data_IF_826971272203
#
_entry.id   IF_826971272203
#
_cell.length_a   1.000
_cell.length_b   1.000
_cell.length_c   1.000
_cell.angle_alpha   90.00
_cell.angle_beta   90.00
_cell.angle_gamma   90.00
#
_symmetry.space_group_name_H-M   'P 1'
#
loop_
_entity.id
_entity.type
_entity.pdbx_description
1 polymer ?
#
# COMPACT_ATOMS: atom_id res chain seq x y z
N UNK A 1 26.29 16.77 -28.15
CA UNK A 1 24.86 17.12 -27.70
C UNK A 1 24.03 15.66 -28.30
N UNK A 2 24.08 14.40 -27.79
CA UNK A 2 23.17 13.88 -27.88
C UNK A 2 22.06 13.19 -27.02
N UNK A 3 21.56 14.00 -26.83
CA UNK A 3 19.89 13.64 -26.11
C UNK A 3 18.92 12.64 -27.17
N UNK A 4 19.76 11.21 -26.45
CA UNK A 4 18.76 9.88 -26.82
C UNK A 4 17.51 10.26 -25.30
N UNK A 5 16.91 10.93 -26.63
CA UNK A 5 15.14 10.16 -26.36
C UNK A 5 14.69 8.99 -25.80
N UNK A 6 14.88 8.73 -24.70
CA UNK A 6 14.74 7.32 -24.19
C UNK A 6 13.24 7.51 -24.44
N UNK A 7 12.50 6.45 -25.23
CA UNK A 7 11.47 5.86 -25.40
C UNK A 7 10.26 5.95 -24.75
N UNK A 8 9.75 6.62 -24.15
CA UNK A 8 8.58 6.26 -22.87
C UNK A 8 7.62 4.73 -23.48
N UNK A 9 8.54 4.13 -22.24
CA UNK A 9 7.95 2.51 -21.98
C UNK A 9 6.65 2.54 -21.96
N UNK A 10 5.67 1.34 -22.69
CA UNK A 10 4.45 1.64 -23.35
C UNK A 10 4.57 0.51 -21.63
N UNK A 11 3.41 0.87 -20.50
CA UNK A 11 2.76 0.03 -19.59
C UNK A 11 2.51 -1.58 -20.03
N UNK A 12 2.69 -2.51 -19.20
CA UNK A 12 2.16 -3.99 -19.18
C UNK A 12 1.52 -4.39 -18.86
N UNK A 13 0.23 -5.24 -19.04
CA UNK A 13 -0.55 -5.47 -17.57
C UNK A 13 -0.04 -6.69 -16.99
N UNK A 14 1.02 -6.66 -16.24
CA UNK A 14 1.75 -7.65 -15.47
C UNK A 14 0.78 -8.01 -13.93
N UNK A 15 0.71 -6.61 -13.45
CA UNK A 15 -0.24 -7.03 -11.75
C UNK A 15 -1.80 -7.49 -11.78
N UNK A 16 -2.31 -8.23 -13.49
CA UNK A 16 -3.60 -8.49 -13.63
C UNK A 16 -3.77 -9.54 -12.48
N UNK A 17 -2.63 -10.89 -12.17
CA UNK A 17 -2.80 -11.61 -11.16
C UNK A 17 -3.23 -11.06 -10.14
N UNK A 18 -3.12 -9.70 -9.47
CA UNK A 18 -3.55 -9.28 -8.01
C UNK A 18 -4.32 -8.62 -8.35
N UNK A 19 -5.22 -8.15 -8.90
CA UNK A 19 -6.47 -7.61 -9.70
C UNK A 19 -6.97 -6.24 -8.79
N UNK A 20 -6.53 -6.16 -7.18
CA UNK A 20 -6.76 -5.35 -6.89
C UNK A 20 -5.36 -4.56 -5.76
N UNK A 21 -4.88 -3.35 -6.31
CA UNK A 21 -4.15 -2.46 -5.93
C UNK A 21 -5.06 -1.61 -4.59
N UNK A 22 -4.28 -2.26 -3.22
CA UNK A 22 -4.87 -2.19 -1.72
C UNK A 22 -4.08 -1.19 -1.08
N UNK A 23 -3.55 -0.90 -1.84
CA UNK A 23 -2.92 0.49 -1.01
C UNK A 23 -2.55 1.48 -1.56
N UNK A 24 -2.49 2.78 -1.90
CA UNK A 24 -2.40 4.24 -2.59
C UNK A 24 -3.14 5.02 -1.64
N UNK A 25 -2.27 6.38 -1.96
CA UNK A 25 -2.25 7.63 -1.33
C UNK A 25 -3.02 8.93 -2.94
N UNK A 26 -4.18 8.38 -3.24
CA UNK A 26 -4.65 9.35 -4.45
C UNK A 26 -5.88 10.11 -3.85
N UNK A 27 -6.53 10.05 -2.86
CA UNK A 27 -6.87 11.47 -2.58
C UNK A 27 -6.02 12.58 -2.61
N UNK A 28 -6.98 13.61 -3.53
CA UNK A 28 -5.33 14.84 -3.54
C UNK A 28 -5.47 15.86 -2.18
N UNK A 29 -4.04 16.18 -1.63
CA UNK A 29 -3.88 17.23 -0.45
C UNK A 29 -4.46 16.49 0.98
N UNK A 30 -5.03 14.97 1.29
CA UNK A 30 -4.80 14.85 2.53
C UNK A 30 -3.90 14.07 3.32
N UNK A 31 -2.50 14.19 2.44
CA UNK A 31 -1.28 13.58 2.85
C UNK A 31 -0.45 14.15 2.22
N UNK A 32 0.51 12.98 2.11
CA UNK A 32 2.06 13.23 1.43
C UNK A 32 1.79 12.57 -0.24
N UNK A 33 0.75 12.03 -0.39
CA UNK A 33 0.50 11.61 -1.70
C UNK A 33 -0.11 12.60 -2.89
N UNK A 34 -1.16 12.17 -3.40
CA UNK A 34 -1.71 13.38 -4.49
C UNK A 34 -1.79 14.67 -4.30
N UNK A 35 -1.42 15.80 -5.04
CA UNK A 35 -1.49 17.11 -4.68
C UNK A 35 -2.50 18.10 -5.25
N UNK A 36 -3.74 17.47 -6.66
CA UNK A 36 -4.25 17.81 -7.34
C UNK A 36 -5.40 16.54 -7.58
N UNK A 37 -6.20 16.94 -8.16
CA UNK A 37 -6.88 15.45 -8.80
C UNK A 37 -6.48 14.97 -10.24
N UNK A 38 -5.81 15.43 -11.36
CA UNK A 38 -5.70 15.32 -12.22
C UNK A 38 -4.37 14.73 -12.02
N UNK A 39 -2.99 15.03 -11.15
CA UNK A 39 -2.59 13.83 -10.90
C UNK A 39 -3.16 12.70 -10.25
N UNK A 40 -4.13 12.45 -9.65
CA UNK A 40 -4.76 11.44 -8.91
C UNK A 40 -5.33 10.21 -10.04
N UNK A 41 -5.86 11.24 -11.06
CA UNK A 41 -6.80 10.60 -12.41
C UNK A 41 -5.23 9.89 -13.25
N UNK A 42 -4.12 10.71 -13.31
CA UNK A 42 -3.19 9.97 -13.99
C UNK A 42 -2.26 8.76 -13.36
N UNK A 43 -2.28 8.59 -12.16
CA UNK A 43 -2.31 7.52 -11.57
C UNK A 43 -3.29 6.31 -11.61
N UNK A 44 -4.70 6.64 -11.79
CA UNK A 44 -5.46 5.66 -11.67
C UNK A 44 -5.07 5.08 -12.88
N UNK A 45 -4.94 6.04 -13.90
CA UNK A 45 -4.99 5.60 -15.35
C UNK A 45 -3.98 4.02 -15.58
N UNK A 46 -2.73 5.02 -15.06
CA UNK A 46 -1.34 4.46 -14.82
C UNK A 46 -1.35 2.92 -14.41
N UNK A 47 -1.90 2.53 -13.15
CA UNK A 47 -2.54 1.53 -12.47
C UNK A 47 -3.49 0.68 -13.25
N UNK A 48 -4.67 1.03 -13.91
CA UNK A 48 -5.22 0.11 -14.79
C UNK A 48 -4.52 -0.16 -15.76
N UNK A 49 -3.56 0.31 -16.69
CA UNK A 49 -2.94 0.25 -17.49
C UNK A 49 -1.64 -0.77 -17.18
N UNK A 50 -0.91 -0.71 -16.50
CA UNK A 50 -0.30 -1.70 -15.47
C UNK A 50 -0.56 -3.39 -15.41
N UNK A 51 -2.57 -3.15 -14.84
CA UNK A 51 -3.28 -4.16 -14.78
C UNK A 51 -4.41 -4.68 -13.99
N UNK A 52 -4.41 -3.36 -12.96
CA UNK A 52 -5.15 -3.38 -11.98
C UNK A 52 -6.55 -3.05 -12.55
N UNK A 53 -7.34 -3.93 -11.85
CA UNK A 53 -8.85 -3.83 -11.97
C UNK A 53 -9.76 -3.38 -11.24
N UNK A 54 -9.03 -2.99 -9.74
CA UNK A 54 -9.94 -2.41 -8.95
C UNK A 54 -8.76 -1.73 -7.93
N UNK A 55 -9.38 -0.38 -7.09
CA UNK A 55 -8.11 0.16 -6.67
C UNK A 55 -9.37 0.30 -4.72
N UNK A 56 -8.37 0.16 -3.79
CA UNK A 56 -8.95 0.73 -2.70
C UNK A 56 -7.92 1.98 -2.18
N UNK A 57 -8.44 2.89 -1.82
CA UNK A 57 -7.54 4.08 -1.38
C UNK A 57 -7.49 4.38 -0.21
N UNK A 58 -5.99 4.45 0.45
CA UNK A 58 -5.52 4.10 1.89
C UNK A 58 -4.97 5.08 2.10
N UNK A 59 -5.48 6.51 2.71
CA UNK A 59 -4.83 7.75 2.68
C UNK A 59 -4.12 7.12 4.35
N UNK A 60 -2.94 8.32 4.80
CA UNK A 60 -2.44 8.27 5.86
C UNK A 60 -3.11 8.85 6.88
N UNK A 61 -3.45 7.99 8.45
CA UNK A 61 -3.60 8.11 9.28
C UNK A 61 -2.38 8.56 10.49
N UNK A 62 -2.07 9.64 10.58
CA UNK A 62 -0.52 9.88 11.87
C UNK A 62 -0.21 11.11 12.46
N UNK A 63 -0.68 10.84 13.41
CA UNK A 63 -0.08 12.17 14.02
C UNK A 63 1.23 12.70 14.34
N UNK A 64 1.38 13.56 14.66
CA UNK A 64 0.63 15.17 14.38
C UNK A 64 0.16 15.59 13.14
N UNK A 65 1.21 14.42 11.82
CA UNK A 65 1.29 15.17 10.57
C UNK A 65 0.15 15.20 9.91
N UNK A 66 -0.63 13.82 9.68
CA UNK A 66 -1.91 13.84 8.72
C UNK A 66 -2.84 13.53 10.33
N UNK A 67 -3.97 14.47 10.32
CA UNK A 67 -4.93 14.13 11.78
C UNK A 67 -5.79 13.75 11.21
N UNK A 68 -6.23 13.34 9.59
CA UNK A 68 -7.45 12.86 8.76
C UNK A 68 -8.31 12.31 9.92
N UNK A 69 -9.56 13.06 9.15
CA UNK A 69 -10.83 12.40 9.53
C UNK A 69 -11.87 11.39 8.92
N UNK A 70 -12.55 10.27 9.54
CA UNK A 70 -12.72 9.22 8.54
C UNK A 70 -13.74 10.00 7.51
N UNK A 71 -15.09 10.91 8.11
CA UNK A 71 -15.75 11.23 7.28
C UNK A 71 -15.81 12.03 6.32
N UNK A 72 -14.78 12.95 6.41
CA UNK A 72 -14.05 14.09 5.48
C UNK A 72 -13.11 13.22 4.09
N UNK A 73 -12.33 11.95 4.75
CA UNK A 73 -11.66 10.90 3.82
C UNK A 73 -13.07 10.24 3.32
N UNK A 74 -13.88 10.00 3.74
CA UNK A 74 -15.11 9.08 2.75
C UNK A 74 -15.77 10.42 1.64
N UNK A 75 -15.89 11.31 2.11
CA UNK A 75 -16.34 12.73 1.82
C UNK A 75 -15.59 12.63 -0.27
N UNK A 76 -14.04 12.63 0.26
CA UNK A 76 -13.23 13.38 -0.52
C UNK A 76 -13.33 11.91 -1.92
N UNK A 77 -13.30 10.79 -1.22
CA UNK A 77 -12.67 9.38 -1.86
C UNK A 77 -14.04 9.49 -2.69
N UNK A 78 -15.81 10.39 -2.31
CA UNK A 78 -16.59 10.30 -3.49
C UNK A 78 -16.46 11.17 -4.38
N UNK A 79 -16.14 12.04 -4.10
CA UNK A 79 -15.12 13.43 -5.06
C UNK A 79 -14.24 12.56 -6.35
N UNK A 80 -13.21 12.07 -5.75
CA UNK A 80 -12.27 11.57 -6.33
C UNK A 80 -12.81 10.58 -7.25
N UNK A 81 -13.86 9.19 -7.15
CA UNK A 81 -14.26 8.26 -7.59
C UNK A 81 -15.35 9.16 -8.73
N UNK A 82 -15.85 10.39 -7.97
CA UNK A 82 -16.66 10.69 -9.64
C UNK A 82 -16.16 11.30 -10.65
N UNK A 83 -14.90 12.34 -10.23
CA UNK A 83 -13.91 12.74 -10.87
C UNK A 83 -13.63 12.00 -12.53
N UNK A 84 -12.94 10.74 -11.66
CA UNK A 84 -12.21 9.85 -12.24
C UNK A 84 -13.16 9.07 -13.44
N UNK A 85 -14.73 8.62 -12.93
CA UNK A 85 -15.66 8.59 -13.97
C UNK A 85 -15.66 9.97 -14.78
N UNK A 86 -16.17 10.66 -14.36
CA UNK A 86 -16.16 11.69 -15.71
C UNK A 86 -14.55 12.23 -16.30
N UNK A 87 -13.45 11.85 -16.01
CA UNK A 87 -12.54 11.72 -16.59
C UNK A 87 -12.11 10.31 -17.62
N UNK A 88 -13.32 9.19 -17.70
CA UNK A 88 -13.12 7.58 -18.28
C UNK A 88 -12.24 6.83 -17.76
N UNK A 89 -11.67 6.80 -16.43
CA UNK A 89 -11.05 5.81 -16.00
C UNK A 89 -11.79 4.57 -15.63
N UNK A 90 -11.23 3.77 -16.21
CA UNK A 90 -11.90 1.94 -16.59
C UNK A 90 -10.99 1.24 -14.86
N UNK A 91 -11.30 1.73 -13.84
CA UNK A 91 -10.53 1.09 -12.80
C UNK A 91 -11.76 1.37 -11.37
N UNK A 92 -12.57 0.35 -10.97
CA UNK A 92 -13.36 -0.04 -9.92
C UNK A 92 -12.44 0.58 -8.91
N UNK A 93 -13.60 1.51 -7.92
CA UNK A 93 -13.34 1.91 -6.59
C UNK A 93 -14.02 0.73 -5.75
N UNK A 94 -13.16 -0.14 -5.25
CA UNK A 94 -13.63 -1.14 -4.57
C UNK A 94 -13.87 -0.97 -3.01
N UNK A 95 -12.93 0.35 -2.57
CA UNK A 95 -13.53 0.69 -1.22
C UNK A 95 -12.58 1.90 -0.63
N UNK A 96 -12.95 2.31 0.57
CA UNK A 96 -11.43 2.82 1.29
C UNK A 96 -10.94 2.33 2.22
N UNK A 97 -9.94 2.49 2.47
CA UNK A 97 -9.20 1.92 3.90
C UNK A 97 -8.40 3.28 4.29
N UNK A 98 -7.83 2.98 5.73
CA UNK A 98 -6.81 4.02 5.73
C UNK A 98 -5.32 3.53 6.34
N UNK A 99 -4.37 4.17 5.78
CA UNK A 99 -2.85 3.65 6.17
C UNK A 99 -2.91 3.72 7.79
N UNK A 100 -3.08 3.70 9.03
CA UNK A 100 -2.82 3.87 10.46
C UNK A 100 -1.54 3.92 11.18
N UNK A 101 -0.47 4.76 11.28
CA UNK A 101 0.41 4.98 12.05
C UNK A 101 0.46 4.05 13.27
N UNK A 102 1.38 3.36 14.01
CA UNK A 102 1.06 3.57 14.86
C UNK A 102 2.05 4.18 15.99
N UNK A 103 1.27 5.05 16.38
CA UNK A 103 2.21 6.03 16.90
C UNK A 103 1.11 6.46 18.56
N UNK A 104 1.59 7.93 19.03
CA UNK A 104 0.46 8.27 20.09
C UNK A 104 -1.02 8.61 19.78
N UNK A 105 -1.19 9.06 18.56
CA UNK A 105 -2.16 9.28 17.84
C UNK A 105 -3.12 8.07 18.06
N UNK A 106 -2.41 7.15 17.56
CA UNK A 106 -3.22 5.72 17.26
C UNK A 106 -3.20 5.40 18.96
N UNK A 107 -2.82 5.00 20.05
CA UNK A 107 -3.07 4.75 21.06
C UNK A 107 -4.23 5.17 21.29
N UNK A 108 -4.63 7.11 21.42
CA UNK A 108 -5.61 7.41 21.79
C UNK A 108 -7.33 6.75 21.04
N UNK A 109 -6.78 6.81 19.58
CA UNK A 109 -7.79 5.69 18.92
C UNK A 109 -8.56 4.76 19.48
N UNK A 110 -7.61 3.93 19.98
CA UNK A 110 -7.78 2.47 21.05
C UNK A 110 -8.98 2.73 21.90
N UNK A 111 -9.00 3.98 22.38
CA UNK A 111 -10.25 3.91 23.48
C UNK A 111 -11.82 4.25 22.92
N UNK A 112 -11.69 4.90 21.59
CA UNK A 112 -12.82 4.78 20.63
C UNK A 112 -12.42 4.56 19.04
N UNK A 113 -12.09 3.00 18.90
CA UNK A 113 -11.66 2.37 17.61
C UNK A 113 -12.68 2.84 16.49
N UNK A 114 -12.34 3.58 15.81
CA UNK A 114 -13.37 3.96 14.29
C UNK A 114 -11.82 3.78 13.42
N UNK A 115 -12.04 2.85 12.21
CA UNK A 115 -11.09 2.37 11.45
C UNK A 115 -11.63 2.25 9.98
N UNK A 116 -11.36 2.95 9.10
CA UNK A 116 -11.59 2.50 7.83
C UNK A 116 -10.77 1.34 7.10
N UNK A 117 -12.22 0.34 7.11
CA UNK A 117 -11.16 -1.13 6.75
C UNK A 117 -11.03 -1.61 5.43
N UNK A 118 -10.20 -2.36 4.91
CA UNK A 118 -10.11 -3.03 3.37
C UNK A 118 -10.63 -4.13 3.49
N UNK A 119 -11.37 -4.47 2.31
CA UNK A 119 -12.54 -5.48 2.49
C UNK A 119 -13.84 -5.36 3.62
N UNK A 120 -14.11 -4.39 4.54
CA UNK A 120 -14.62 -4.67 5.90
C UNK A 120 -14.23 -5.44 6.77
N UNK A 121 -13.16 -5.99 6.78
CA UNK A 121 -12.25 -7.04 7.44
C UNK A 121 -10.64 -6.63 7.89
N UNK A 122 -9.97 -5.97 6.94
CA UNK A 122 -8.65 -5.49 7.60
C UNK A 122 -8.52 -4.46 7.81
N UNK A 123 -7.80 -4.05 8.69
CA UNK A 123 -6.94 -2.54 9.27
C UNK A 123 -5.29 -2.59 8.73
N UNK A 124 -5.17 -2.40 7.76
CA UNK A 124 -3.88 -1.53 7.02
C UNK A 124 -3.30 -0.78 8.48
N UNK A 125 -2.01 -0.99 8.92
CA UNK A 125 -1.31 -0.37 10.02
C UNK A 125 0.32 0.06 9.52
N UNK A 126 0.80 0.90 9.88
CA UNK A 126 2.21 1.15 9.57
C UNK A 126 3.34 1.44 10.98
N UNK A 127 4.71 0.93 10.70
CA UNK A 127 5.39 1.48 11.79
C UNK A 127 6.16 3.13 11.30
N UNK A 128 6.49 3.59 12.06
CA UNK A 128 7.47 4.64 11.51
C UNK A 128 8.45 4.10 11.01
N UNK A 129 9.51 4.72 10.11
CA UNK A 129 10.36 4.27 8.97
C UNK A 129 11.99 4.55 9.88
N UNK A 130 11.31 5.11 10.59
CA UNK A 130 13.18 5.68 11.86
C UNK A 130 13.10 4.26 12.77
N UNK A 131 12.49 4.18 13.45
CA UNK A 131 12.04 3.49 15.12
C UNK A 131 10.93 3.08 15.01
N UNK A 132 10.57 2.10 15.73
CA UNK A 132 9.50 1.00 16.38
C UNK A 132 9.11 2.17 17.64
N UNK A 133 8.15 2.18 17.32
CA UNK A 133 7.18 3.16 18.98
C UNK A 133 7.04 1.69 19.80
N UNK A 134 7.54 1.89 21.06
CA UNK A 134 7.62 1.14 22.29
C UNK A 134 5.82 0.79 22.62
N UNK A 135 5.59 -0.64 22.97
CA UNK A 135 4.13 -0.95 23.01
C UNK A 135 3.59 -0.89 21.68
N UNK A 136 4.02 -1.24 20.38
CA UNK A 136 3.43 -1.37 19.52
C UNK A 136 2.71 -2.73 19.26
N UNK A 137 3.20 -3.89 19.84
CA UNK A 137 2.70 -5.32 19.84
C UNK A 137 1.93 -5.36 20.77
N UNK A 138 1.75 -4.51 21.66
CA UNK A 138 0.64 -4.70 22.81
C UNK A 138 -0.81 -3.87 22.06
N UNK A 139 -0.42 -2.33 21.10
CA UNK A 139 -1.24 -2.10 20.56
C UNK A 139 -1.93 -3.19 19.38
N UNK A 140 -1.24 -3.84 18.80
CA UNK A 140 -1.32 -4.97 18.01
C UNK A 140 -2.65 -5.60 18.60
N UNK A 141 -2.21 -6.53 19.83
CA UNK A 141 -2.82 -7.33 20.46
C UNK A 141 -4.24 -6.72 20.58
N UNK A 142 -4.28 -5.56 21.28
CA UNK A 142 -5.34 -5.06 22.31
C UNK A 142 -6.47 -4.81 20.58
N UNK A 143 -6.12 -4.39 19.54
CA UNK A 143 -7.10 -4.54 18.32
C UNK A 143 -7.32 -5.65 18.07
N UNK A 144 -6.57 -6.57 18.03
CA UNK A 144 -6.73 -8.20 17.36
C UNK A 144 -8.00 -8.48 18.47
N UNK A 145 -7.80 -8.43 19.76
CA UNK A 145 -8.85 -8.48 20.54
C UNK A 145 -10.15 -7.82 20.70
N UNK A 146 -10.39 -6.98 19.84
CA UNK A 146 -11.54 -6.31 19.53
C UNK A 146 -11.75 -6.86 18.28
N UNK A 147 -11.37 -7.68 17.80
CA UNK A 147 -11.64 -8.30 16.51
C UNK A 147 -11.78 -7.80 14.69
N UNK A 148 -10.23 -7.12 15.29
CA UNK A 148 -9.56 -6.45 13.98
C UNK A 148 -8.80 -7.23 12.86
N UNK A 149 -8.59 -7.61 12.26
CA UNK A 149 -7.57 -8.76 11.24
C UNK A 149 -6.56 -7.60 10.61
N UNK A 150 -4.69 -7.14 11.79
CA UNK A 150 -4.38 -6.59 10.72
C UNK A 150 -3.37 -6.74 9.87
N UNK A 151 -3.50 -5.91 9.07
CA UNK A 151 -2.71 -5.89 8.20
C UNK A 151 -0.95 -4.54 8.47
N UNK A 152 0.04 -5.60 8.23
CA UNK A 152 1.21 -4.55 8.64
C UNK A 152 2.06 -4.39 6.77
N UNK A 153 1.79 -2.77 7.09
CA UNK A 153 2.09 -2.30 5.63
C UNK A 153 3.98 -2.49 5.14
N UNK A 154 4.38 -2.97 4.68
CA UNK A 154 5.76 -2.68 3.87
C UNK A 154 6.80 -3.24 4.69
N UNK A 155 6.70 -3.78 5.46
CA UNK A 155 7.55 -4.64 6.92
C UNK A 155 9.31 -4.43 5.89
N UNK A 156 8.97 -4.68 4.68
CA UNK A 156 10.49 -4.74 4.34
C UNK A 156 11.36 -3.46 4.36
N UNK A 157 10.46 -2.54 4.07
CA UNK A 157 11.15 -0.86 4.29
C UNK A 157 11.93 -0.29 5.66
N UNK A 158 11.07 -1.18 6.88
CA UNK A 158 11.82 -0.52 8.26
C UNK A 158 13.33 -1.40 8.26
N UNK A 159 14.30 -0.10 8.42
CA UNK A 159 15.80 -0.92 8.53
C UNK A 159 16.29 -1.12 9.61
N UNK A 160 15.48 -0.71 10.36
CA UNK A 160 15.44 -1.62 12.39
C UNK A 160 14.94 -2.44 12.42
N UNK A 161 13.78 -3.23 11.67
CA UNK A 161 13.50 -4.39 11.62
C UNK A 161 14.45 -5.64 11.30
N UNK A 162 14.64 -6.53 11.65
CA UNK A 162 15.58 -7.99 10.96
C UNK A 162 14.57 -8.48 10.57
N UNK A 163 14.02 -8.75 9.44
CA UNK A 163 13.35 -9.37 8.22
C UNK A 163 13.67 -10.68 8.53
N UNK A 164 15.50 -11.19 8.77
CA UNK A 164 16.36 -12.22 8.46
C UNK A 164 16.37 -13.03 10.47
N UNK A 165 15.25 -12.38 11.34
CA UNK A 165 15.52 -13.12 12.61
C UNK A 165 14.09 -13.55 12.77
N UNK A 166 13.83 -13.82 14.06
CA UNK A 166 12.77 -14.38 14.70
C UNK A 166 11.33 -13.24 15.06
N UNK A 167 12.01 -11.53 14.57
CA UNK A 167 10.92 -11.21 14.59
C UNK A 167 9.22 -11.16 13.74
N UNK A 168 9.60 -11.59 12.42
CA UNK A 168 8.65 -11.28 11.75
C UNK A 168 7.89 -13.12 12.05
N UNK A 169 8.55 -14.07 12.51
CA UNK A 169 7.34 -15.15 12.74
C UNK A 169 6.93 -15.35 14.17
N UNK A 170 7.02 -14.28 14.83
CA UNK A 170 6.55 -13.83 16.26
C UNK A 170 5.13 -13.15 15.86
N UNK A 171 5.49 -12.05 14.70
CA UNK A 171 4.24 -10.96 14.02
C UNK A 171 3.18 -12.43 13.26
N UNK A 172 3.95 -13.16 12.64
CA UNK A 172 3.13 -14.03 11.90
C UNK A 172 1.82 -15.01 12.76
N UNK A 173 2.84 -15.76 13.64
CA UNK A 173 1.93 -16.29 14.71
C UNK A 173 1.28 -15.75 15.78
N UNK A 174 1.17 -14.30 15.60
CA UNK A 174 0.16 -13.42 16.08
C UNK A 174 -0.84 -12.97 14.99
N UNK A 175 -0.62 -13.88 13.86
CA UNK A 175 -1.98 -13.64 13.48
C UNK A 175 -1.71 -12.44 12.29
N UNK A 176 -0.86 -11.59 12.31
CA UNK A 176 -0.36 -10.07 11.40
C UNK A 176 -0.53 -10.64 10.10
N UNK A 177 -1.08 -10.19 9.33
CA UNK A 177 -0.63 -10.62 7.80
C UNK A 177 0.38 -9.50 7.32
N UNK A 178 0.96 -9.75 6.86
CA UNK A 178 2.23 -8.87 5.60
C UNK A 178 1.63 -8.42 4.24
N UNK A 179 1.61 -6.75 3.94
CA UNK A 179 1.81 -6.45 2.82
C UNK A 179 3.13 -5.60 1.98
N UNK A 180 3.36 -6.05 1.47
CA UNK A 180 4.92 -5.52 0.38
C UNK A 180 4.20 -4.32 -0.73
N UNK A 181 5.38 -3.76 -0.62
CA UNK A 181 5.35 -2.78 -2.05
C UNK A 181 5.50 -3.80 -3.02
N UNK A 182 5.12 -3.05 -4.31
CA UNK A 182 5.50 -4.04 -5.65
C UNK A 182 6.48 -3.09 -6.05
N UNK A 183 6.55 -1.76 -5.55
CA UNK A 183 8.07 -1.23 -6.44
C UNK A 183 9.15 -1.68 -5.69
N UNK A 184 9.23 -2.52 -4.49
CA UNK A 184 10.65 -2.75 -3.69
C UNK A 184 11.17 -3.73 -4.37
N UNK A 185 10.44 -4.74 -5.04
CA UNK A 185 10.55 -5.69 -6.07
C UNK A 185 11.40 -5.25 -7.25
N UNK A 186 11.40 -3.91 -7.38
CA UNK A 186 12.11 -3.27 -8.27
C UNK A 186 13.17 -2.57 -7.63
N UNK A 187 13.18 -2.21 -6.60
CA UNK A 187 14.40 -1.70 -5.89
C UNK A 187 14.03 -0.19 -5.48
N UNK A 188 12.92 0.44 -6.33
CA UNK A 188 12.93 1.28 -5.73
C UNK A 188 13.32 2.26 -4.33
N UNK A 189 13.11 1.21 -3.01
CA UNK A 189 13.24 1.72 -1.86
C UNK A 189 14.60 1.43 -1.71
N UNK A 190 15.64 1.14 -3.06
CA UNK A 190 16.81 0.74 -2.26
C UNK A 190 16.89 -0.80 -2.59
N UNK A 191 18.48 -1.44 -2.52
CA UNK A 191 18.40 -2.79 -3.40
C UNK A 191 18.22 -3.50 -1.52
N UNK A 192 18.55 -3.21 -0.53
CA UNK A 192 18.25 -3.89 0.99
C UNK A 192 16.82 -3.99 1.53
N UNK A 193 15.83 -3.33 1.06
CA UNK A 193 14.28 -3.11 0.63
C UNK A 193 13.76 -4.39 -0.49
N UNK A 194 14.66 -4.38 -1.20
CA UNK A 194 14.20 -5.03 -2.15
C UNK A 194 14.83 -6.81 -1.87
N UNK A 195 15.96 -7.09 -1.41
CA UNK A 195 16.29 -8.22 -0.94
C UNK A 195 15.54 -8.67 0.46
N UNK A 196 14.63 -8.08 1.29
CA UNK A 196 14.11 -8.07 2.32
C UNK A 196 12.76 -8.82 1.80
N UNK A 197 12.15 -7.86 0.64
CA UNK A 197 10.64 -8.02 -0.12
C UNK A 197 11.03 -9.63 -0.65
N UNK A 198 11.94 -9.93 -1.38
CA UNK A 198 12.28 -11.47 -1.86
C UNK A 198 12.32 -12.44 -0.76
N UNK A 199 12.57 -12.01 0.34
CA UNK A 199 13.23 -13.19 0.96
C UNK A 199 11.88 -13.17 1.92
N UNK A 200 11.14 -12.44 2.52
CA UNK A 200 9.63 -12.80 3.04
C UNK A 200 8.78 -13.24 2.11
N UNK A 201 8.80 -12.98 0.48
CA UNK A 201 8.27 -14.29 -0.12
C UNK A 201 8.88 -15.59 -0.09
N UNK A 202 9.86 -15.65 -0.18
CA UNK A 202 10.29 -16.78 0.11
C UNK A 202 9.87 -17.46 0.97
N UNK A 203 9.40 -17.10 2.07
CA UNK A 203 9.16 -17.40 3.66
C UNK A 203 7.77 -17.88 3.76
N UNK A 204 7.10 -17.87 2.62
CA UNK A 204 5.41 -17.34 2.48
C UNK A 204 4.81 -16.43 3.65
N UNK A 205 5.66 -15.47 3.83
CA UNK A 205 5.01 -14.88 4.76
C UNK A 205 4.30 -13.80 4.25
N UNK A 206 3.99 -13.21 3.06
CA UNK A 206 3.62 -12.40 2.65
C UNK A 206 2.08 -12.60 1.74
N UNK A 207 0.56 -11.85 2.46
CA UNK A 207 -0.13 -11.88 1.79
C UNK A 207 -0.79 -11.17 0.47
N UNK A 208 -0.50 -10.04 0.78
CA UNK A 208 -0.87 -8.66 0.20
C UNK A 208 0.54 -8.12 -0.78
N UNK A 209 -0.05 -7.40 -1.72
CA UNK A 209 0.66 -6.33 -2.38
C UNK A 209 -0.06 -4.94 -2.29
N UNK A 210 0.58 -4.46 -2.70
CA UNK A 210 0.35 -3.07 -2.95
C UNK A 210 1.21 -2.35 -3.57
N UNK A 211 0.91 -0.83 -4.11
CA UNK A 211 1.54 0.22 -5.09
C UNK A 211 2.20 1.31 -4.26
N UNK A 212 1.66 1.00 -3.09
CA UNK A 212 2.17 2.20 -1.81
C UNK A 212 2.56 3.83 -3.15
N UNK A 213 1.53 4.09 -4.14
CA UNK A 213 1.16 5.08 -5.04
C UNK A 213 1.05 6.26 -4.66
N UNK A 214 2.12 7.37 -4.52
CA UNK A 214 1.61 8.80 -4.00
C UNK A 214 1.40 9.57 -5.16
N UNK A 215 2.20 9.29 -5.82
CA UNK A 215 2.20 10.53 -7.60
C UNK A 215 2.74 10.30 -8.31
N UNK A 216 2.46 10.88 -9.30
CA UNK A 216 3.07 10.33 -11.14
C UNK A 216 4.42 9.82 -11.03
N UNK A 217 5.39 9.73 -9.75
CA UNK A 217 6.37 9.69 -10.20
C UNK A 217 6.59 7.77 -10.17
N UNK A 218 5.75 7.69 -8.75
CA UNK A 218 5.44 6.43 -8.55
C UNK A 218 4.90 5.17 -9.43
N UNK A 219 3.98 5.63 -10.26
CA UNK A 219 3.41 5.81 -11.49
C UNK A 219 4.16 5.33 -12.38
N UNK A 220 5.12 6.08 -13.06
CA UNK A 220 6.07 5.58 -13.84
C UNK A 220 7.30 4.74 -13.57
N UNK A 221 7.51 4.67 -11.87
CA UNK A 221 8.49 3.75 -11.32
C UNK A 221 7.45 2.50 -11.94
N UNK A 222 6.26 1.93 -11.83
CA UNK A 222 5.39 1.15 -11.86
C UNK A 222 5.50 0.74 -13.74
N UNK A 223 5.48 1.88 -14.65
CA UNK A 223 5.64 1.19 -15.84
C UNK A 223 6.71 0.83 -15.88
N UNK A 224 7.86 1.15 -15.58
CA UNK A 224 9.17 0.47 -15.97
C UNK A 224 9.00 -0.74 -14.82
N UNK A 225 8.61 -0.96 -13.80
CA UNK A 225 8.90 -2.46 -13.25
C UNK A 225 8.05 -3.65 -13.58
N UNK A 226 7.08 -2.93 -14.91
CA UNK A 226 5.94 -3.97 -15.91
C UNK A 226 7.28 -4.59 -16.73
N UNK A 227 8.42 -4.15 -17.26
CA UNK A 227 9.41 -4.60 -18.32
C UNK A 227 10.33 -5.90 -17.26
N UNK A 228 10.77 -5.64 -16.03
CA UNK A 228 11.14 -6.79 -15.03
C UNK A 228 10.74 -7.89 -15.56
N UNK A 229 11.25 -9.33 -16.09
CA UNK A 229 11.07 -10.23 -15.74
C UNK A 229 10.65 -11.03 -14.69
N UNK A 230 12.01 -10.94 -13.34
CA UNK A 230 11.63 -11.22 -12.42
C UNK A 230 10.36 -11.50 -11.66
N UNK A 231 10.48 -9.36 -11.72
CA UNK A 231 9.11 -9.14 -11.53
C UNK A 231 8.06 -10.01 -11.75
N UNK A 232 7.39 -9.61 -12.85
CA UNK A 232 6.64 -10.93 -13.97
C UNK A 232 6.16 -12.20 -13.03
N UNK A 233 7.56 -13.07 -13.05
CA UNK A 233 7.54 -14.39 -12.64
C UNK A 233 7.42 -14.37 -11.34
N UNK A 234 7.64 -13.32 -10.73
CA UNK A 234 7.41 -13.24 -9.31
C UNK A 234 6.04 -13.73 -8.88
N UNK A 235 5.08 -12.34 -9.75
CA UNK A 235 3.74 -12.14 -9.62
C UNK A 235 2.52 -14.00 -10.17
N UNK A 236 3.38 -14.50 -11.29
CA UNK A 236 2.93 -15.38 -11.69
C UNK A 236 3.21 -16.52 -10.63
N UNK A 237 4.41 -16.70 -9.80
CA UNK A 237 4.69 -17.57 -8.89
C UNK A 237 3.94 -17.48 -7.90
N UNK A 238 3.71 -16.43 -6.90
CA UNK A 238 3.07 -16.18 -5.43
C UNK A 238 1.28 -15.75 -5.38
N UNK A 239 0.83 -16.34 -4.83
CA UNK A 239 -0.77 -16.49 -4.76
C UNK A 239 -0.98 -15.22 -3.80
N UNK A 240 -1.87 -14.16 -3.86
CA UNK A 240 -2.09 -12.85 -2.78
C UNK A 240 -3.43 -12.72 -2.75
N UNK A 241 -3.90 -12.70 -1.18
CA UNK A 241 -4.97 -12.58 -1.31
C UNK A 241 -5.80 -11.09 -1.70
N UNK A 242 -4.73 -10.30 -2.66
CA UNK A 242 -5.83 -9.21 -3.31
C UNK A 242 -7.14 -9.49 -3.74
N UNK A 243 -7.37 -10.41 -4.21
CA UNK A 243 -8.33 -10.05 -5.28
C UNK A 243 -9.64 -10.56 -4.32
N UNK A 244 -9.46 -11.09 -3.18
CA UNK A 244 -10.83 -10.90 -1.97
C UNK A 244 -11.21 -9.66 -1.43
N UNK A 245 -10.35 -8.65 -1.72
CA UNK A 245 -11.08 -7.43 -1.59
C UNK A 245 -11.33 -6.69 -2.76
#
# INVERSE_FOLDING_TARGET
>A
MFDFFKKKKEPRPIFQPLGTDMHCHLIPRVDDGSKCMEESIECLKTLKAVGYDKVIITPHFQYPRFQNDEDDICRRYEELKQHAGDAGVQIVFAGIGGEYRIDTGFQARLEKPRFLKLGGKYVLVEFSLHQQMPGCDEMIFDMQMKGYDIILAHPERYPYLNVFGSRMEQLKNQGVYFQINALSLGGFYGEEAKRRAYYMLEQGWVEFMGTDTHNTVYAHALINLTHDRKVEKTLEKYDFLNKTL
#
